data_IF_698706190203
#
_entry.id   IF_698706190203
#
_cell.length_a   1.000
_cell.length_b   1.000
_cell.length_c   1.000
_cell.angle_alpha   90.00
_cell.angle_beta   90.00
_cell.angle_gamma   90.00
#
_symmetry.space_group_name_H-M   'P 1'
#
loop_
_entity.id
_entity.type
_entity.pdbx_description
1 polymer ?
#
# COMPACT_ATOMS: atom_id res chain seq x y z
N UNK A 1 -4.91 9.48 12.91
CA UNK A 1 -4.66 8.18 13.40
C UNK A 1 -3.38 7.72 12.87
N UNK A 2 -2.03 7.52 14.16
CA UNK A 2 -0.89 7.90 14.13
C UNK A 2 -0.85 6.77 13.57
N UNK A 3 -0.08 6.69 12.01
CA UNK A 3 0.31 5.61 10.95
C UNK A 3 1.66 4.98 11.46
N UNK A 4 2.11 5.16 12.03
CA UNK A 4 3.62 4.38 12.65
C UNK A 4 3.76 2.97 13.53
N UNK A 5 2.62 2.19 13.37
CA UNK A 5 2.33 1.58 14.74
C UNK A 5 2.77 0.05 14.26
N UNK A 6 2.87 -0.26 12.94
CA UNK A 6 3.47 -1.40 12.77
C UNK A 6 4.36 -2.36 13.12
N UNK A 7 5.89 -1.53 12.54
CA UNK A 7 7.08 -2.05 12.69
C UNK A 7 7.42 -1.29 14.19
N UNK A 8 6.56 -0.88 15.17
CA UNK A 8 7.03 -0.43 16.41
C UNK A 8 6.88 -2.06 17.23
N UNK A 9 5.37 -2.34 16.61
CA UNK A 9 5.72 -4.02 17.83
C UNK A 9 6.91 -4.95 17.84
N UNK A 10 8.07 -4.40 17.12
CA UNK A 10 9.29 -5.44 16.80
C UNK A 10 10.57 -4.90 17.15
N UNK A 11 11.00 -5.34 18.31
CA UNK A 11 12.26 -5.19 18.31
C UNK A 11 13.40 -5.62 17.24
N UNK A 12 13.67 -4.62 16.87
CA UNK A 12 14.67 -5.09 15.73
C UNK A 12 16.35 -5.34 16.31
N UNK A 13 16.73 -6.60 16.10
CA UNK A 13 18.04 -7.20 16.39
C UNK A 13 19.64 -7.06 15.48
N UNK A 14 18.77 -7.23 14.00
CA UNK A 14 19.96 -7.25 12.89
C UNK A 14 19.22 -6.70 11.82
N UNK A 15 20.19 -6.62 10.58
CA UNK A 15 19.53 -6.51 9.45
C UNK A 15 19.21 -7.20 8.51
N UNK A 16 18.82 -8.44 8.84
CA UNK A 16 18.39 -9.66 8.33
C UNK A 16 17.07 -9.31 8.37
N UNK A 17 16.23 -9.61 10.18
CA UNK A 17 15.39 -8.65 10.64
C UNK A 17 14.49 -7.68 9.78
N UNK A 18 15.79 -6.88 10.02
CA UNK A 18 14.60 -5.75 9.49
C UNK A 18 14.63 -5.29 8.25
N UNK A 19 15.13 -6.03 7.36
CA UNK A 19 14.97 -6.09 6.08
C UNK A 19 13.97 -6.97 5.43
N UNK A 20 13.18 -8.31 6.51
CA UNK A 20 12.32 -9.13 6.44
C UNK A 20 11.03 -7.98 6.91
N UNK A 21 11.08 -7.15 8.21
CA UNK A 21 10.36 -6.63 8.81
C UNK A 21 9.79 -5.51 7.14
N UNK A 22 10.41 -4.96 7.07
CA UNK A 22 10.78 -3.61 6.06
C UNK A 22 9.76 -3.87 4.79
N UNK A 23 10.02 -5.06 4.43
CA UNK A 23 9.70 -5.61 2.84
C UNK A 23 7.94 -6.07 3.69
N UNK A 24 7.56 -7.07 4.31
CA UNK A 24 6.37 -7.24 4.88
C UNK A 24 5.38 -5.81 5.09
N UNK A 25 6.59 -4.83 5.67
CA UNK A 25 5.69 -3.76 5.71
C UNK A 25 5.04 -3.23 4.77
N UNK A 26 6.15 -2.64 3.53
CA UNK A 26 5.57 -2.62 2.26
C UNK A 26 4.23 -3.41 1.75
N UNK A 27 4.74 -4.31 1.70
CA UNK A 27 4.29 -5.39 0.14
C UNK A 27 2.38 -5.36 1.37
N UNK A 28 2.58 -5.72 2.66
CA UNK A 28 1.35 -6.39 3.08
C UNK A 28 0.04 -5.39 3.94
N UNK A 29 1.29 -4.11 4.45
CA UNK A 29 0.52 -3.32 5.08
C UNK A 29 0.60 -2.04 4.53
N UNK A 30 1.64 -1.29 3.53
CA UNK A 30 1.59 -0.31 2.93
C UNK A 30 0.46 -0.16 1.54
N UNK A 31 1.43 -0.88 1.16
CA UNK A 31 0.81 -1.12 -0.53
C UNK A 31 -1.13 -1.47 -0.57
N UNK A 32 -1.54 -2.45 0.05
CA UNK A 32 -2.39 -3.30 0.44
C UNK A 32 -3.59 -2.80 1.50
N UNK A 33 -3.14 -2.06 2.55
CA UNK A 33 -3.87 -1.95 3.68
C UNK A 33 -3.78 -0.16 4.04
N UNK A 34 -2.88 0.74 3.74
CA UNK A 34 -2.37 2.25 4.44
C UNK A 34 -3.06 3.12 3.50
N UNK A 35 -4.52 4.03 4.11
CA UNK A 35 -5.09 4.48 3.39
C UNK A 35 -4.24 6.37 3.58
N UNK A 36 -4.18 6.60 2.29
CA UNK A 36 -3.54 7.74 1.71
C UNK A 36 -4.32 9.28 1.73
N UNK A 37 -4.41 10.29 2.09
CA UNK A 37 -5.03 11.13 1.75
C UNK A 37 -5.22 11.67 0.22
N UNK A 38 -3.41 11.89 -0.45
CA UNK A 38 -3.17 11.74 -1.66
C UNK A 38 -4.05 11.11 -2.27
N UNK A 39 -4.18 10.02 -2.18
CA UNK A 39 -4.48 8.68 -2.77
C UNK A 39 -6.56 8.44 -2.55
N UNK A 40 -6.85 9.79 -1.97
CA UNK A 40 -8.30 9.80 -1.44
C UNK A 40 -9.28 9.07 -0.11
N UNK A 41 -7.54 8.91 0.96
CA UNK A 41 -8.35 7.84 1.70
C UNK A 41 -8.30 6.41 1.37
N UNK A 42 -7.77 6.33 0.11
CA UNK A 42 -7.72 4.95 -0.76
C UNK A 42 -6.11 4.31 -0.05
N UNK A 43 -6.01 2.57 -0.71
CA UNK A 43 -4.49 1.91 -0.40
C UNK A 43 -3.92 2.22 -1.49
N UNK A 44 -2.24 2.93 -1.67
CA UNK A 44 -2.01 2.65 -3.05
C UNK A 44 -2.64 1.19 -3.76
N UNK A 45 -2.47 0.25 -3.73
CA UNK A 45 -3.16 -0.43 -4.47
C UNK A 45 -4.36 -0.80 -4.68
N UNK A 46 -5.50 0.19 -4.04
CA UNK A 46 -6.94 0.35 -4.37
C UNK A 46 -6.31 1.40 -5.51
N UNK A 47 -6.20 2.31 -5.39
CA UNK A 47 -5.66 3.56 -6.14
C UNK A 47 -5.38 2.95 -7.71
N UNK A 48 -4.70 2.24 -7.99
CA UNK A 48 -4.11 1.68 -8.71
C UNK A 48 -5.10 1.32 -9.72
N UNK A 49 -5.73 0.35 -8.59
CA UNK A 49 -7.02 -1.11 -9.07
C UNK A 49 -8.09 0.11 -9.96
N UNK A 50 -8.44 0.91 -8.76
CA UNK A 50 -9.28 2.20 -9.91
C UNK A 50 -9.01 2.91 -10.85
N UNK A 51 -7.73 3.24 -11.22
CA UNK A 51 -7.19 3.71 -12.31
C UNK A 51 -7.01 2.81 -13.24
N UNK A 52 -6.52 1.54 -12.95
CA UNK A 52 -6.84 0.65 -14.56
C UNK A 52 -8.58 0.27 -14.71
N UNK A 53 -9.47 0.04 -13.25
CA UNK A 53 -10.68 -0.12 -14.02
C UNK A 53 -11.34 1.11 -15.08
N UNK A 54 -11.28 2.07 -14.76
CA UNK A 54 -11.06 3.83 -15.47
C UNK A 54 -10.95 3.41 -16.80
N UNK A 55 -9.68 2.74 -16.82
CA UNK A 55 -8.78 3.07 -18.18
C UNK A 55 -9.39 2.01 -18.98
N UNK A 56 -9.96 0.53 -18.09
CA UNK A 56 -10.81 -0.12 -19.24
C UNK A 56 -12.18 0.02 -19.39
N UNK A 57 -12.74 0.56 -18.69
CA UNK A 57 -13.65 1.33 -19.36
C UNK A 57 -13.77 2.18 -20.10
N UNK A 58 -12.92 3.09 -20.36
CA UNK A 58 -12.61 4.37 -21.14
C UNK A 58 -12.47 3.52 -22.79
N UNK A 59 -11.43 2.74 -22.69
CA UNK A 59 -11.16 1.77 -23.95
C UNK A 59 -12.62 0.58 -24.39
N UNK A 60 -13.84 0.44 -23.51
CA UNK A 60 -14.55 -0.01 -23.95
C UNK A 60 -15.31 1.01 -24.50
N UNK A 61 -15.47 2.22 -24.46
CA UNK A 61 -16.35 3.24 -24.70
C UNK A 61 -15.44 3.51 -26.43
N UNK A 62 -14.22 3.60 -26.78
CA UNK A 62 -13.58 3.39 -27.75
C UNK A 62 -13.83 2.94 -28.68
N UNK A 63 -14.00 1.26 -28.42
CA UNK A 63 -14.21 0.18 -29.45
C UNK A 63 -15.92 -0.09 -29.80
#
# INVERSE_FOLDING_TARGET
MQTREWLNRFDIINYSQAYRLVFEYIEAFYNAIRSHSHCGYLSPQQFEEEKTKKLAELEKCIA
#
